data_IF_765922743703
#
_entry.id   IF_765922743703
#
_cell.length_a   1.000
_cell.length_b   1.000
_cell.length_c   1.000
_cell.angle_alpha   90.00
_cell.angle_beta   90.00
_cell.angle_gamma   90.00
#
_symmetry.space_group_name_H-M   'P 1'
#
loop_
_entity.id
_entity.type
_entity.pdbx_description
1 polymer ?
#
# COMPACT_ATOMS: atom_id res chain seq x y z
N UNK A 1 -6.96 -1.28 5.20
CA UNK A 1 -6.72 -2.73 4.28
C UNK A 1 -8.04 -2.39 3.23
N UNK A 2 -9.33 -2.21 3.73
CA UNK A 2 -10.77 -2.04 2.58
C UNK A 2 -10.27 -0.93 1.68
N UNK A 3 -9.62 0.29 2.04
CA UNK A 3 -9.79 1.79 1.58
C UNK A 3 -8.67 1.17 0.63
N UNK A 4 -7.60 0.70 0.41
CA UNK A 4 -6.31 0.68 -0.13
C UNK A 4 -6.99 -0.20 -1.69
N UNK A 5 -7.31 -1.73 -0.88
CA UNK A 5 -8.13 -2.76 -2.06
C UNK A 5 -9.40 -1.76 -2.69
N UNK A 6 -10.05 -0.92 -2.67
CA UNK A 6 -10.98 -0.43 -3.25
C UNK A 6 -10.74 0.60 -4.23
N UNK A 7 -9.69 1.73 -3.57
CA UNK A 7 -9.02 2.37 -4.63
C UNK A 7 -8.13 1.97 -5.41
N UNK A 8 -7.59 0.77 -5.37
CA UNK A 8 -6.84 -0.08 -6.45
C UNK A 8 -7.67 -0.45 -7.43
N UNK A 9 -8.54 -1.32 -7.36
CA UNK A 9 -9.55 -1.83 -7.67
C UNK A 9 -10.39 -1.16 -8.60
N UNK A 10 -10.53 0.43 -8.15
CA UNK A 10 -11.19 1.41 -8.47
C UNK A 10 -10.57 1.74 -9.86
N UNK A 11 -9.21 2.11 -9.94
CA UNK A 11 -7.79 2.90 -10.26
C UNK A 11 -7.86 1.84 -11.51
N UNK A 12 -7.71 0.31 -11.39
CA UNK A 12 -6.53 -0.48 -12.36
C UNK A 12 -7.80 -1.60 -12.23
N UNK A 13 -8.46 -1.90 -12.34
CA UNK A 13 -9.93 -2.56 -12.29
C UNK A 13 -9.82 -4.11 -11.66
N UNK A 14 -10.79 -4.67 -11.35
CA UNK A 14 -11.15 -5.49 -10.50
C UNK A 14 -10.69 -7.01 -10.85
N UNK A 15 -9.82 -7.39 -12.41
CA UNK A 15 -9.54 -8.17 -12.49
C UNK A 15 -7.90 -8.33 -12.27
N UNK A 16 -7.61 -7.62 -11.39
CA UNK A 16 -5.96 -7.55 -10.97
C UNK A 16 -5.99 -7.91 -9.47
N UNK A 17 -5.12 -8.66 -8.79
CA UNK A 17 -5.36 -9.16 -7.49
C UNK A 17 -4.37 -8.06 -6.87
N UNK A 18 -4.62 -7.58 -5.88
CA UNK A 18 -3.89 -6.29 -4.66
C UNK A 18 -3.38 -7.68 -3.80
N UNK A 19 -2.00 -7.60 -3.44
CA UNK A 19 -1.30 -7.50 -2.30
C UNK A 19 -0.91 -6.25 -1.31
N UNK A 20 -0.65 -6.53 -0.37
CA UNK A 20 -0.04 -5.57 0.69
C UNK A 20 1.33 -6.21 1.61
N UNK A 21 2.26 -5.76 1.58
CA UNK A 21 3.50 -6.00 1.85
C UNK A 21 4.14 -5.09 2.96
N UNK A 22 4.98 -5.77 3.82
CA UNK A 22 5.44 -4.65 5.18
C UNK A 22 6.44 -4.28 4.29
N UNK A 23 6.61 -3.05 4.73
CA UNK A 23 7.69 -1.85 4.06
C UNK A 23 8.21 -1.01 5.50
N UNK A 24 8.83 0.21 4.86
CA UNK A 24 9.40 1.38 6.00
C UNK A 24 9.61 2.66 5.32
N UNK A 25 8.36 3.18 5.98
CA UNK A 25 8.18 4.84 5.93
C UNK A 25 8.66 5.49 7.49
N UNK A 26 9.51 6.45 7.37
CA UNK A 26 9.37 7.58 8.73
C UNK A 26 8.40 7.68 9.41
N UNK A 27 7.23 8.27 8.78
CA UNK A 27 6.46 9.13 9.14
C UNK A 27 4.83 7.80 9.30
N UNK A 28 5.12 6.69 9.15
CA UNK A 28 4.24 5.24 9.19
C UNK A 28 4.56 4.32 10.29
N UNK A 29 4.01 3.46 10.99
CA UNK A 29 3.93 2.05 11.33
C UNK A 29 2.77 1.50 11.96
N UNK A 30 2.43 0.58 11.72
CA UNK A 30 3.43 -0.37 10.23
C UNK A 30 2.78 0.63 9.12
N UNK A 31 4.22 -0.01 8.32
CA UNK A 31 4.20 0.95 6.61
C UNK A 31 3.43 -0.74 5.93
N UNK A 32 3.42 -0.62 4.90
CA UNK A 32 3.34 -1.02 3.92
C UNK A 32 3.06 -0.50 2.47
N UNK A 33 3.65 -1.44 1.55
CA UNK A 33 3.62 -1.32 0.06
C UNK A 33 2.57 -2.37 -0.31
N UNK A 34 1.57 -1.71 -1.62
CA UNK A 34 0.68 -2.17 -2.38
C UNK A 34 1.17 -2.56 -3.75
N UNK A 35 0.72 -3.81 -3.98
CA UNK A 35 1.53 -4.21 -5.49
C UNK A 35 -0.16 -4.83 -6.31
N UNK A 36 0.01 -4.57 -7.62
CA UNK A 36 -0.99 -5.36 -8.27
C UNK A 36 -0.52 -6.24 -8.90
N UNK A 37 -1.17 -7.16 -9.51
CA UNK A 37 -0.50 -8.57 -10.62
C UNK A 37 -0.29 -7.68 -11.56
N UNK A 38 0.96 -8.28 -12.19
CA UNK A 38 1.27 -7.23 -13.79
C UNK A 38 0.66 -7.35 -14.70
N UNK A 39 0.17 -6.18 -15.19
CA UNK A 39 -0.96 -6.12 -16.44
C UNK A 39 -0.56 -7.01 -17.50
N UNK A 40 0.78 -7.11 -17.72
CA UNK A 40 1.41 -7.48 -19.54
C UNK A 40 1.04 -8.97 -18.97
N UNK A 41 1.38 -9.39 -18.15
CA UNK A 41 1.81 -11.10 -17.83
C UNK A 41 0.51 -11.45 -17.08
N UNK A 42 -0.24 -11.14 -16.04
CA UNK A 42 -1.30 -11.23 -15.42
C UNK A 42 -0.61 -12.22 -14.10
N UNK A 43 0.18 -11.76 -13.54
CA UNK A 43 1.13 -12.17 -12.22
C UNK A 43 1.92 -13.68 -12.76
N UNK A 44 2.62 -14.00 -13.98
CA UNK A 44 3.36 -15.03 -14.48
C UNK A 44 4.62 -14.93 -14.25
N UNK A 45 5.05 -13.19 -14.32
CA UNK A 45 6.26 -13.24 -14.72
C UNK A 45 7.17 -12.62 -16.06
N UNK A 46 7.16 -11.57 -16.35
CA UNK A 46 7.77 -10.89 -17.08
C UNK A 46 9.24 -9.95 -17.37
N UNK A 47 9.33 -9.28 -18.20
CA UNK A 47 10.73 -8.28 -18.16
C UNK A 47 9.96 -7.26 -17.33
N UNK A 48 9.00 -6.68 -18.11
CA UNK A 48 8.42 -5.50 -17.18
C UNK A 48 8.50 -5.45 -15.62
N UNK A 49 7.83 -6.43 -15.25
CA UNK A 49 7.67 -6.60 -13.47
C UNK A 49 9.01 -7.67 -12.66
N UNK A 50 10.03 -7.79 -13.88
CA UNK A 50 11.56 -8.62 -13.56
C UNK A 50 11.01 -9.79 -13.08
N UNK A 51 10.24 -10.22 -13.44
CA UNK A 51 9.82 -11.74 -12.98
C UNK A 51 8.98 -12.11 -12.11
N UNK A 52 8.76 -11.55 -10.75
CA UNK A 52 7.81 -11.17 -9.60
C UNK A 52 6.37 -11.24 -9.97
N UNK A 53 5.93 -10.87 -11.02
CA UNK A 53 4.45 -10.92 -11.53
C UNK A 53 3.64 -10.12 -11.06
N UNK A 54 4.25 -9.06 -10.07
CA UNK A 54 3.75 -7.67 -9.36
C UNK A 54 4.12 -6.45 -9.53
N UNK A 55 3.29 -5.20 -9.28
CA UNK A 55 3.51 -4.11 -9.91
C UNK A 55 3.67 -3.36 -8.64
N UNK A 56 4.61 -2.59 -7.96
CA UNK A 56 4.53 -2.09 -7.05
C UNK A 56 3.34 -0.31 -7.32
N UNK A 57 2.44 0.20 -6.88
CA UNK A 57 1.65 0.96 -7.33
C UNK A 57 1.20 2.11 -6.24
N UNK A 58 1.11 1.85 -4.71
CA UNK A 58 1.72 2.84 -3.75
C UNK A 58 2.37 2.11 -2.45
N UNK A 59 2.44 3.12 -1.28
CA UNK A 59 3.10 3.14 0.07
C UNK A 59 1.91 3.42 0.41
N UNK A 60 1.43 3.09 1.84
CA UNK A 60 0.77 3.25 2.83
C UNK A 60 0.87 2.69 4.34
N UNK A 61 0.20 3.45 5.80
CA UNK A 61 0.68 2.54 6.66
C UNK A 61 -0.28 3.40 7.81
N UNK A 62 0.02 2.72 9.00
CA UNK A 62 -0.88 3.93 10.17
C UNK A 62 0.49 5.26 10.66
N UNK A 63 -0.28 6.34 10.68
CA UNK A 63 0.17 7.01 10.61
C UNK A 63 1.03 7.05 12.41
N UNK A 64 2.53 7.32 12.19
CA UNK A 64 3.67 7.28 13.18
C UNK A 64 2.77 8.08 14.32
N UNK A 65 2.39 7.49 15.71
CA UNK A 65 2.35 8.68 16.88
C UNK A 65 2.90 10.12 16.77
N UNK A 66 4.48 10.07 16.87
CA UNK A 66 5.36 11.49 16.95
C UNK A 66 4.93 12.46 15.81
N UNK A 67 4.28 11.96 14.82
CA UNK A 67 3.81 12.76 13.75
C UNK A 67 2.36 13.63 14.16
N UNK A 68 1.45 12.91 14.58
CA UNK A 68 0.28 13.16 15.43
C UNK A 68 0.62 14.18 16.56
N UNK A 69 1.74 13.85 17.24
CA UNK A 69 2.02 14.30 18.43
C UNK A 69 2.91 16.13 17.61
N UNK A 70 3.52 15.94 17.02
CA UNK A 70 4.23 16.49 16.41
C UNK A 70 3.29 18.00 15.47
N UNK A 71 1.93 17.37 15.37
CA UNK A 71 0.83 18.49 14.85
C UNK A 71 -0.40 18.55 15.60
N UNK A 72 -0.18 18.28 17.13
CA UNK A 72 -1.14 18.60 18.22
C UNK A 72 -2.51 17.61 18.27
N UNK A 73 -2.25 16.65 17.45
CA UNK A 73 -3.05 15.39 17.80
C UNK A 73 -2.81 14.41 18.92
N UNK A 74 -3.66 14.39 19.84
CA UNK A 74 -3.20 13.00 20.78
C UNK A 74 -3.67 11.63 20.57
N UNK A 75 -2.41 10.70 20.26
CA UNK A 75 -2.20 9.77 19.71
C UNK A 75 -3.17 8.60 20.58
N UNK A 76 -3.76 8.56 21.65
CA UNK A 76 -4.34 7.96 22.20
C UNK A 76 -5.40 8.51 22.15
N UNK A 77 -6.09 9.46 21.49
CA UNK A 77 -7.41 9.20 21.06
C UNK A 77 -7.49 9.22 19.83
N UNK A 78 -6.86 9.48 18.44
CA UNK A 78 -6.70 9.74 17.44
C UNK A 78 -5.90 8.57 16.60
N UNK A 79 -6.04 8.01 15.51
CA UNK A 79 -5.61 7.37 14.53
C UNK A 79 -5.66 7.30 13.37
N UNK A 80 -4.55 7.39 11.85
CA UNK A 80 -5.02 7.60 10.72
C UNK A 80 -4.06 6.89 10.12
N UNK A 81 -4.28 6.42 9.07
CA UNK A 81 -3.79 5.86 7.73
C UNK A 81 -4.22 6.26 6.45
#
# INVERSE_FOLDING_TARGET
KGTLILVAKTLFGDQFDVRLRPSFFPFTEPSVEADVTCFNCNGKGCAICKQTGWIEVLGAGMVHPHVLEMSGIDPEEYGGF
#
